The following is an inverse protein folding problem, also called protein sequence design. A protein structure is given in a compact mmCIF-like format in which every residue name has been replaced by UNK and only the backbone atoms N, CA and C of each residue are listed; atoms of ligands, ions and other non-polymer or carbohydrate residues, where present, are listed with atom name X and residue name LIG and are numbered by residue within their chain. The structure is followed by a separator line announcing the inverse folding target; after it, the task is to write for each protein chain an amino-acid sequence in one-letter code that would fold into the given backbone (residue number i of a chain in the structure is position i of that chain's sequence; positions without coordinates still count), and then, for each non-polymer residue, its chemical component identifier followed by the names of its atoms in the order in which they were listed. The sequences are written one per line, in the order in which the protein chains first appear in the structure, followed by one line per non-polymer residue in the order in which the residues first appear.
data_IF_978813574969
#
_entry.id   IF_978813574969
#
_cell.length_a   1.000
_cell.length_b   1.000
_cell.length_c   1.000
_cell.angle_alpha   90.00
_cell.angle_beta   90.00
_cell.angle_gamma   90.00
#
_symmetry.space_group_name_H-M   'P 1'
#
loop_
_entity.id
_entity.type
_entity.pdbx_description
1 polymer ?
#
# COMPACT_ATOMS: atom_id res chain seq x y z
N UNK A 1 -22.28 6.16 -18.36
CA UNK A 1 -22.88 5.91 -19.63
C UNK A 1 -22.77 4.63 -20.15
N UNK A 2 -24.87 4.43 -20.58
CA UNK A 2 -24.66 3.13 -21.21
C UNK A 2 -24.76 3.18 -22.11
N UNK A 3 -24.40 2.75 -22.97
CA UNK A 3 -24.36 2.52 -24.86
C UNK A 3 -25.49 2.18 -25.07
N UNK A 4 -25.92 2.79 -26.41
CA UNK A 4 -27.03 2.62 -27.42
C UNK A 4 -26.91 1.05 -27.76
N UNK A 5 -28.20 0.16 -27.41
CA UNK A 5 -28.05 -0.74 -27.70
C UNK A 5 -29.60 -1.20 -28.60
N UNK A 6 -29.33 -1.15 -30.00
CA UNK A 6 -30.46 -1.12 -31.37
C UNK A 6 -30.77 -1.66 -32.12
N UNK A 7 -31.73 -3.14 -32.38
CA UNK A 7 -31.70 -3.93 -33.32
C UNK A 7 -32.75 -3.56 -34.64
N UNK A 8 -32.97 -2.46 -34.61
CA UNK A 8 -34.34 -2.00 -35.40
C UNK A 8 -35.47 -2.51 -34.70
N UNK A 9 -36.93 -2.39 -35.84
CA UNK A 9 -38.22 -3.40 -35.12
C UNK A 9 -38.08 -4.43 -35.84
N UNK A 10 -37.13 -5.22 -36.69
CA UNK A 10 -37.61 -6.75 -36.79
C UNK A 10 -37.08 -7.55 -35.58
N UNK A 11 -36.15 -7.33 -34.46
CA UNK A 11 -35.80 -8.03 -33.48
C UNK A 11 -36.39 -7.46 -32.03
N UNK A 12 -36.53 -8.51 -31.51
CA UNK A 12 -36.70 -8.71 -30.08
C UNK A 12 -34.88 -8.84 -29.50
N UNK A 13 -34.50 -7.75 -28.54
CA UNK A 13 -32.91 -8.48 -28.16
C UNK A 13 -33.28 -8.84 -26.67
N UNK A 14 -32.65 -9.44 -26.80
CA UNK A 14 -32.59 -10.89 -25.28
C UNK A 14 -30.93 -10.33 -24.63
N UNK A 15 -31.20 -9.36 -24.09
CA UNK A 15 -29.63 -9.21 -23.37
C UNK A 15 -29.57 -9.35 -21.89
N UNK A 16 -28.33 -10.36 -21.86
CA UNK A 16 -27.93 -11.19 -20.41
C UNK A 16 -26.30 -10.50 -20.45
N UNK A 17 -26.99 -9.34 -18.70
CA UNK A 17 -25.74 -8.79 -18.66
C UNK A 17 -24.82 -9.75 -17.90
N UNK A 18 -23.75 -9.00 -17.30
CA UNK A 18 -22.42 -9.08 -16.25
C UNK A 18 -21.94 -8.40 -15.56
N UNK A 19 -21.06 -8.93 -14.45
CA UNK A 19 -20.63 -7.64 -13.57
C UNK A 19 -19.04 -7.35 -13.82
N UNK A 20 -19.00 -6.18 -13.59
CA UNK A 20 -17.32 -6.06 -13.74
C UNK A 20 -16.92 -6.46 -12.45
N UNK A 21 -15.61 -6.86 -12.06
CA UNK A 21 -14.76 -6.85 -10.69
C UNK A 21 -13.70 -6.64 -10.78
N UNK A 22 -13.60 -4.49 -9.85
CA UNK A 22 -12.41 -4.03 -9.76
C UNK A 22 -11.51 -4.77 -8.52
N UNK A 23 -10.21 -5.42 -9.01
CA UNK A 23 -9.72 -5.95 -8.07
C UNK A 23 -8.86 -4.48 -7.17
N UNK A 24 -8.68 -4.85 -5.68
CA UNK A 24 -7.93 -4.03 -5.02
C UNK A 24 -6.49 -3.92 -5.88
N UNK A 25 -5.55 -2.70 -5.89
CA UNK A 25 -4.41 -2.79 -6.26
C UNK A 25 -3.20 -3.78 -4.92
N UNK A 26 -2.40 -3.74 -5.14
CA UNK A 26 -1.35 -4.86 -4.39
C UNK A 26 -0.58 -3.39 -3.95
N UNK A 27 -0.45 -3.18 -2.76
CA UNK A 27 0.99 -2.35 -1.79
C UNK A 27 1.60 -2.82 -1.21
N UNK A 28 3.02 -2.80 -1.64
CA UNK A 28 3.88 -3.47 -0.76
C UNK A 28 4.28 -2.19 0.10
N UNK A 29 4.88 -2.27 1.49
CA UNK A 29 5.70 -1.55 2.64
C UNK A 29 7.29 -2.34 2.58
N UNK A 30 8.04 -1.85 2.78
CA UNK A 30 9.16 -2.45 3.27
C UNK A 30 10.34 -0.89 4.19
N UNK A 31 10.55 -1.74 5.16
CA UNK A 31 11.63 -0.97 6.40
C UNK A 31 12.59 -0.84 5.91
N UNK A 32 13.31 0.45 5.65
CA UNK A 32 14.69 0.64 5.68
C UNK A 32 15.39 0.01 6.93
N UNK A 33 16.66 -0.37 6.72
CA UNK A 33 17.23 -0.95 7.85
C UNK A 33 18.42 0.31 8.33
N UNK A 34 18.44 0.44 9.76
CA UNK A 34 18.76 1.60 10.22
C UNK A 34 19.81 1.14 11.45
N UNK A 35 21.49 1.51 11.61
CA UNK A 35 22.12 1.58 12.73
C UNK A 35 22.63 2.68 13.10
N UNK A 36 22.91 2.82 14.42
CA UNK A 36 23.35 3.42 15.24
C UNK A 36 25.05 3.05 16.16
N UNK A 37 25.74 3.94 16.96
CA UNK A 37 26.73 3.34 17.28
C UNK A 37 26.69 3.16 19.15
N UNK A 38 26.98 2.68 19.41
CA UNK A 38 26.95 2.09 20.74
C UNK A 38 27.31 3.40 21.87
N UNK A 39 26.08 3.49 22.69
CA UNK A 39 26.40 4.65 23.82
C UNK A 39 25.38 6.09 22.62
N UNK A 40 25.33 5.70 21.65
CA UNK A 40 24.34 6.52 21.12
C UNK A 40 22.43 6.73 21.94
N UNK A 41 22.10 7.62 22.59
CA UNK A 41 21.11 7.87 23.06
C UNK A 41 19.60 7.93 21.92
N UNK A 42 20.47 8.56 21.16
CA UNK A 42 18.81 9.27 20.47
C UNK A 42 18.79 8.07 19.32
N UNK A 43 17.83 7.39 18.91
CA UNK A 43 17.49 6.41 17.63
C UNK A 43 17.27 7.02 16.21
N UNK A 44 18.04 6.78 15.31
CA UNK A 44 17.35 6.99 14.07
C UNK A 44 16.49 7.24 13.79
N UNK A 45 15.85 7.95 12.71
CA UNK A 45 14.39 8.08 12.45
C UNK A 45 14.30 6.71 11.44
N UNK A 46 13.00 6.22 11.93
CA UNK A 46 12.95 4.99 10.60
C UNK A 46 12.23 5.16 9.66
N UNK A 47 12.70 4.45 8.32
CA UNK A 47 12.04 5.14 7.34
C UNK A 47 11.79 3.63 6.24
N UNK A 48 10.67 3.67 5.63
CA UNK A 48 10.13 2.59 4.52
C UNK A 48 10.37 3.38 3.17
N UNK A 49 10.47 2.09 2.38
CA UNK A 49 10.30 2.17 0.70
C UNK A 49 8.45 1.75 0.46
N UNK A 50 8.08 2.04 -0.67
CA UNK A 50 6.74 1.51 -1.16
C UNK A 50 6.77 1.50 -2.57
N UNK A 51 6.48 0.53 -2.59
CA UNK A 51 5.47 -0.23 -4.32
C UNK A 51 4.60 -0.32 -4.84
N UNK A 52 3.81 -0.14 -5.75
CA UNK A 52 2.34 -0.68 -5.66
C UNK A 52 1.35 0.53 -5.53
N UNK A 53 1.32 1.71 -5.77
CA UNK A 53 1.05 3.28 -5.54
C UNK A 53 0.19 3.05 -7.00
N UNK A 54 -0.74 3.51 -7.22
CA UNK A 54 -1.42 3.51 -8.61
C UNK A 54 -2.77 5.08 -8.48
N UNK A 55 -2.93 5.24 -9.85
CA UNK A 55 -4.03 6.22 -10.09
C UNK A 55 -3.31 7.85 -9.66
N UNK A 56 -2.04 7.56 -9.43
CA UNK A 56 -1.29 8.96 -8.97
C UNK A 56 -1.07 9.44 -7.48
N UNK A 57 -1.42 8.27 -6.87
CA UNK A 57 -1.25 7.99 -5.56
C UNK A 57 -0.06 7.92 -4.83
N UNK A 58 0.66 8.84 -3.97
CA UNK A 58 2.40 9.22 -3.28
C UNK A 58 1.98 8.51 -1.62
N UNK A 59 3.11 8.24 -1.36
CA UNK A 59 3.56 8.17 0.13
C UNK A 59 2.76 8.90 0.90
N UNK A 60 2.32 9.94 0.99
CA UNK A 60 1.70 11.21 1.40
C UNK A 60 0.33 9.63 1.70
N UNK A 61 -0.45 9.45 1.35
CA UNK A 61 -1.87 8.18 1.82
C UNK A 61 -1.29 7.70 2.51
N UNK A 62 0.05 7.17 3.25
CA UNK A 62 0.68 6.36 4.07
C UNK A 62 0.21 7.05 5.19
N UNK A 63 0.18 6.67 6.83
CA UNK A 63 -0.03 7.32 7.94
C UNK A 63 0.21 6.57 8.78
N UNK A 64 0.72 6.66 9.95
CA UNK A 64 1.03 5.91 10.84
C UNK A 64 3.27 6.36 10.86
N UNK A 65 3.40 4.67 12.06
CA UNK A 65 5.02 5.15 11.92
C UNK A 65 5.30 3.57 12.33
N UNK A 66 6.71 3.14 11.90
CA UNK A 66 7.35 2.26 12.18
C UNK A 66 8.04 2.21 13.32
N UNK A 67 8.02 1.03 14.35
CA UNK A 67 8.57 1.03 15.52
C UNK A 67 9.87 -0.37 15.54
N UNK A 68 10.61 0.10 16.48
CA UNK A 68 11.79 -0.86 16.70
C UNK A 68 11.71 -1.44 17.99
N UNK A 69 12.13 -2.50 18.26
CA UNK A 69 12.27 -3.32 19.30
C UNK A 69 13.21 -2.40 20.22
N UNK A 70 12.85 -2.82 21.77
CA UNK A 70 13.79 -1.96 22.65
C UNK A 70 14.81 -2.51 22.71
N UNK A 71 15.79 -1.64 23.38
CA UNK A 71 17.25 -1.92 24.13
C UNK A 71 18.43 -1.35 23.02
N UNK A 72 20.11 -1.54 23.62
CA UNK A 72 20.47 -0.67 23.41
C UNK A 72 22.09 -0.75 23.42
N UNK A 73 22.08 -2.60 24.10
CA UNK A 73 23.17 -3.12 24.00
C UNK A 73 23.57 -3.86 21.95
N UNK A 74 24.78 -3.76 22.17
CA UNK A 74 25.42 -4.18 20.54
C UNK A 74 24.65 -5.06 20.52
N UNK A 75 23.88 -5.00 19.04
CA UNK A 75 23.04 -6.34 18.82
C UNK A 75 21.96 -5.42 17.49
N UNK A 76 21.41 -6.51 17.04
CA UNK A 76 19.86 -6.57 16.09
C UNK A 76 19.07 -6.75 16.76
N UNK A 77 17.93 -5.50 16.57
CA UNK A 77 16.45 -4.92 17.15
C UNK A 77 15.97 -5.30 15.80
N UNK A 78 14.31 -5.85 15.56
CA UNK A 78 13.29 -5.33 14.81
C UNK A 78 13.13 -4.05 14.53
N UNK A 79 12.60 -3.58 13.41
CA UNK A 79 11.49 -2.90 13.14
C UNK A 79 10.84 -3.53 12.60
N UNK A 80 9.70 -3.26 13.27
CA UNK A 80 8.59 -3.80 13.02
C UNK A 80 7.15 -2.69 12.23
N UNK A 81 6.65 -2.98 11.38
CA UNK A 81 4.91 -1.94 11.32
C UNK A 81 4.57 -1.24 12.02
N UNK A 82 4.50 -1.39 14.01
CA UNK A 82 4.00 -0.25 14.43
C UNK A 82 2.56 0.07 14.23
N UNK A 83 2.33 1.19 14.02
CA UNK A 83 1.00 1.64 13.28
C UNK A 83 1.00 2.17 12.25
N UNK A 84 1.80 1.45 11.51
CA UNK A 84 1.69 2.29 10.26
C UNK A 84 0.94 1.56 9.31
#
# INVERSE_FOLDING_TARGET
DQGDLSAGSNYTIDFTGANLVINPASLTITAAGQSKTYGTLADPELSYGTSGLVNGDTSAIITGSLHRAPGQDAGSYAIDQGDL
#
